data_IF_922662378987
#
_entry.id   IF_922662378987
#
_cell.length_a   1.000
_cell.length_b   1.000
_cell.length_c   1.000
_cell.angle_alpha   90.00
_cell.angle_beta   90.00
_cell.angle_gamma   90.00
#
_symmetry.space_group_name_H-M   'P 1'
#
loop_
_entity.id
_entity.type
_entity.pdbx_description
1 polymer ?
#
# COMPACT_ATOMS: atom_id res chain seq x y z
N UNK A 1 -30.84 -38.49 -31.54
CA UNK A 1 -29.87 -38.30 -30.27
C UNK A 1 -28.68 -37.45 -30.44
N UNK A 2 -28.11 -37.72 -31.75
CA UNK A 2 -26.36 -36.96 -32.09
C UNK A 2 -26.89 -35.58 -32.47
N UNK A 3 -27.78 -34.84 -33.18
CA UNK A 3 -28.19 -33.69 -33.07
C UNK A 3 -27.88 -32.68 -31.56
N UNK A 4 -29.00 -33.65 -30.83
CA UNK A 4 -28.62 -32.85 -29.37
C UNK A 4 -27.07 -32.96 -28.89
N UNK A 5 -26.57 -33.74 -28.87
CA UNK A 5 -25.37 -33.84 -28.39
C UNK A 5 -24.27 -32.86 -29.44
N UNK A 6 -24.48 -32.88 -30.47
CA UNK A 6 -23.84 -31.71 -31.29
C UNK A 6 -24.34 -30.27 -30.67
N UNK A 7 -25.32 -30.06 -30.42
CA UNK A 7 -25.70 -28.78 -30.09
C UNK A 7 -25.46 -28.22 -28.64
N UNK A 8 -25.30 -29.33 -27.94
CA UNK A 8 -24.87 -28.90 -26.66
C UNK A 8 -23.40 -28.55 -26.86
N UNK A 9 -22.41 -29.36 -27.37
CA UNK A 9 -21.40 -29.02 -27.28
C UNK A 9 -20.92 -27.65 -27.97
N UNK A 10 -21.07 -27.62 -28.70
CA UNK A 10 -21.63 -25.94 -29.53
C UNK A 10 -22.06 -25.06 -28.51
N UNK A 11 -22.77 -24.90 -27.60
CA UNK A 11 -23.16 -24.54 -26.49
C UNK A 11 -22.23 -24.21 -25.30
N UNK A 12 -21.27 -25.51 -25.29
CA UNK A 12 -20.59 -25.35 -24.36
C UNK A 12 -19.00 -24.75 -24.89
N UNK A 13 -18.72 -24.79 -26.21
CA UNK A 13 -17.36 -24.24 -26.56
C UNK A 13 -17.64 -22.55 -26.57
N UNK A 14 -19.22 -21.88 -27.27
CA UNK A 14 -19.28 -20.76 -26.62
C UNK A 14 -19.56 -20.22 -25.90
N UNK A 15 -19.25 -20.71 -24.68
CA UNK A 15 -19.63 -20.08 -23.12
C UNK A 15 -17.95 -20.19 -22.74
N UNK A 16 -17.38 -20.95 -23.27
CA UNK A 16 -15.45 -21.02 -22.63
C UNK A 16 -14.96 -20.17 -23.41
N UNK A 17 -15.59 -19.85 -24.88
CA UNK A 17 -14.76 -18.70 -25.46
C UNK A 17 -15.35 -17.60 -25.13
N UNK A 18 -16.48 -17.28 -24.40
CA UNK A 18 -17.57 -16.30 -24.02
C UNK A 18 -16.36 -15.35 -22.35
N UNK A 19 -15.95 -17.16 -21.75
CA UNK A 19 -15.66 -16.19 -20.84
C UNK A 19 -14.16 -16.32 -20.82
N UNK A 20 -13.79 -17.16 -21.84
CA UNK A 20 -11.96 -16.88 -22.24
C UNK A 20 -12.22 -15.34 -22.74
N UNK A 21 -12.62 -14.89 -23.45
CA UNK A 21 -12.67 -12.88 -24.03
C UNK A 21 -13.04 -12.17 -23.00
N UNK A 22 -14.00 -12.42 -21.98
CA UNK A 22 -14.13 -11.87 -21.06
C UNK A 22 -12.90 -11.84 -20.06
N UNK A 23 -12.40 -12.89 -19.48
CA UNK A 23 -11.20 -13.06 -18.59
C UNK A 23 -9.70 -12.62 -19.89
N UNK A 24 -9.49 -11.88 -20.83
CA UNK A 24 -8.62 -11.65 -21.32
C UNK A 24 -9.12 -10.13 -21.78
N UNK A 25 -10.39 -9.60 -22.07
CA UNK A 25 -10.68 -7.78 -21.92
C UNK A 25 -10.38 -7.59 -20.59
N UNK A 26 -10.43 -8.68 -19.22
CA UNK A 26 -10.31 -7.94 -17.74
C UNK A 26 -8.72 -8.20 -17.73
N UNK A 27 -7.52 -9.11 -18.19
CA UNK A 27 -6.58 -8.67 -18.11
C UNK A 27 -6.72 -6.91 -17.73
N UNK A 28 -6.54 -5.98 -16.95
CA UNK A 28 -5.90 -4.88 -16.87
C UNK A 28 -5.10 -4.54 -17.60
N UNK A 29 -5.28 -3.67 -18.73
CA UNK A 29 -3.60 -3.64 -19.73
C UNK A 29 -3.02 -2.99 -18.38
N UNK A 30 -1.59 -3.30 -18.29
CA UNK A 30 -0.65 -2.64 -18.01
C UNK A 30 -0.53 -1.30 -18.38
N UNK A 31 -0.53 -0.31 -17.83
CA UNK A 31 -0.77 1.09 -18.09
C UNK A 31 0.77 1.36 -18.95
N UNK A 32 1.02 0.79 -20.19
CA UNK A 32 2.44 0.64 -20.59
C UNK A 32 3.24 1.76 -20.83
N UNK A 33 2.32 2.90 -20.54
CA UNK A 33 2.87 4.30 -20.85
C UNK A 33 3.79 4.85 -19.83
N UNK A 34 2.89 4.39 -18.58
CA UNK A 34 3.62 5.01 -17.32
C UNK A 34 4.91 5.04 -17.05
N UNK A 35 5.20 6.00 -16.71
CA UNK A 35 6.50 5.82 -16.37
C UNK A 35 7.52 6.35 -14.82
N UNK A 36 6.47 7.02 -14.25
CA UNK A 36 6.38 8.04 -12.83
C UNK A 36 5.17 8.30 -12.11
N UNK A 37 5.01 7.64 -10.90
CA UNK A 37 4.13 7.90 -9.97
C UNK A 37 4.51 9.19 -9.14
N UNK A 38 3.24 9.96 -8.97
CA UNK A 38 3.47 11.14 -7.82
C UNK A 38 2.60 10.71 -6.70
N UNK A 39 3.12 10.53 -5.87
CA UNK A 39 1.78 10.35 -4.83
C UNK A 39 2.09 11.98 -4.07
N UNK A 40 0.96 12.83 -3.51
CA UNK A 40 1.11 14.23 -3.14
C UNK A 40 -0.59 13.78 -2.34
N UNK A 41 -0.14 14.32 -1.27
CA UNK A 41 -1.28 14.54 -0.06
C UNK A 41 -0.57 16.02 0.39
N UNK A 42 -2.24 16.69 0.86
CA UNK A 42 -2.28 17.63 1.83
C UNK A 42 -2.00 17.64 2.91
N UNK A 43 -1.57 18.43 3.78
CA UNK A 43 -0.40 18.19 5.03
C UNK A 43 -2.14 18.18 6.35
N UNK A 44 -2.63 19.24 5.89
CA UNK A 44 -4.06 19.51 6.70
C UNK A 44 -5.05 18.50 6.85
N UNK A 45 -5.22 18.10 5.80
CA UNK A 45 -6.74 17.27 5.55
C UNK A 45 -6.38 16.04 4.88
N UNK A 46 -7.94 14.97 4.83
CA UNK A 46 -7.31 13.51 3.79
C UNK A 46 -7.91 13.44 2.62
N UNK A 47 -6.85 14.62 1.84
CA UNK A 47 -6.85 14.53 0.46
C UNK A 47 -5.68 14.53 -0.39
N UNK A 48 -5.00 13.40 -1.02
CA UNK A 48 -4.54 13.37 -1.94
C UNK A 48 -4.45 12.35 -2.93
N UNK A 49 -4.11 12.98 -4.02
CA UNK A 49 -3.86 12.38 -5.37
C UNK A 49 -2.32 11.58 -5.57
N UNK A 50 -2.78 10.39 -6.80
CA UNK A 50 -2.08 9.20 -7.51
C UNK A 50 -1.87 9.87 -8.80
N UNK A 51 -1.05 10.63 -9.26
CA UNK A 51 -1.21 11.14 -10.55
C UNK A 51 0.24 10.15 -11.40
N UNK A 52 -0.11 10.01 -12.27
CA UNK A 52 0.85 8.84 -13.51
C UNK A 52 1.17 9.65 -14.44
N UNK A 53 2.52 9.70 -15.08
CA UNK A 53 3.02 10.52 -16.15
C UNK A 53 3.78 9.73 -16.67
N UNK A 54 4.09 9.94 -18.04
CA UNK A 54 4.69 8.84 -19.32
C UNK A 54 5.61 9.47 -19.10
N UNK A 55 6.87 8.65 -20.63
CA UNK A 55 8.24 9.37 -20.04
C UNK A 55 8.32 10.72 -20.98
N UNK A 56 7.35 11.32 -21.37
CA UNK A 56 7.59 12.56 -21.77
C UNK A 56 7.02 13.25 -21.36
N UNK A 57 6.69 13.40 -19.93
CA UNK A 57 6.14 13.64 -18.88
C UNK A 57 4.92 14.34 -18.87
N UNK A 58 3.82 13.75 -20.17
CA UNK A 58 2.11 13.84 -20.13
C UNK A 58 1.89 13.05 -18.95
N UNK A 59 0.71 13.68 -18.53
CA UNK A 59 -0.19 13.14 -17.57
C UNK A 59 -1.02 11.80 -18.55
N UNK A 60 -0.86 11.14 -17.95
CA UNK A 60 -1.72 9.25 -18.18
C UNK A 60 -2.67 9.72 -17.37
N UNK A 61 -2.75 9.54 -16.47
CA UNK A 61 -3.92 9.26 -15.33
C UNK A 61 -3.64 10.08 -14.26
N UNK A 62 -4.80 10.42 -13.33
CA UNK A 62 -4.84 10.84 -11.63
C UNK A 62 -6.11 10.39 -10.84
N UNK A 63 -5.85 10.02 -9.99
CA UNK A 63 -6.81 9.57 -8.42
C UNK A 63 -6.67 9.78 -7.51
N UNK A 64 -7.47 10.39 -6.97
CA UNK A 64 -7.79 11.04 -5.82
C UNK A 64 -8.03 9.89 -4.68
N UNK A 65 -7.61 10.13 -3.69
CA UNK A 65 -7.12 9.53 -2.39
C UNK A 65 -7.37 10.52 -0.79
N UNK A 66 -7.93 9.11 -0.34
CA UNK A 66 -7.98 9.61 1.25
C UNK A 66 -7.07 9.70 2.33
N UNK A 67 -5.47 10.31 1.35
CA UNK A 67 -4.42 10.41 2.27
C UNK A 67 -4.21 11.76 2.91
N UNK A 68 -3.08 12.08 3.88
CA UNK A 68 -2.75 12.91 4.56
C UNK A 68 -1.27 12.92 4.72
N UNK A 69 -0.58 14.22 4.76
CA UNK A 69 0.33 14.31 5.39
C UNK A 69 1.24 13.51 5.12
N UNK A 70 1.41 12.68 3.80
CA UNK A 70 2.26 11.59 3.21
C UNK A 70 3.75 12.31 3.03
N UNK A 71 4.52 11.70 4.16
CA UNK A 71 5.69 12.47 4.28
C UNK A 71 6.79 11.31 4.69
N UNK A 72 6.30 10.25 5.58
CA UNK A 72 7.21 8.91 5.12
C UNK A 72 7.20 7.58 3.86
N UNK A 73 8.36 6.77 3.84
CA UNK A 73 8.06 5.97 2.43
C UNK A 73 9.29 5.08 2.74
N UNK A 74 8.89 4.35 1.74
CA UNK A 74 10.10 3.02 1.87
C UNK A 74 9.80 2.20 0.18
N UNK A 75 10.75 1.41 0.32
CA UNK A 75 10.55 0.72 -1.13
C UNK A 75 11.39 -0.70 -0.87
N UNK A 76 10.78 -1.71 -1.27
CA UNK A 76 11.21 -3.26 -1.37
C UNK A 76 10.52 -3.61 -2.41
N UNK A 77 11.72 -4.03 -3.40
CA UNK A 77 11.10 -4.90 -4.47
C UNK A 77 10.15 -4.16 -5.39
N UNK A 78 8.74 -4.53 -5.88
CA UNK A 78 8.28 -3.67 -6.31
C UNK A 78 7.08 -3.28 -5.53
N UNK A 79 7.17 -2.93 -3.91
CA UNK A 79 6.19 -2.39 -3.08
C UNK A 79 6.62 -1.17 -2.71
N UNK A 80 6.17 -0.14 -2.81
CA UNK A 80 6.43 1.24 -2.46
C UNK A 80 5.15 1.07 -1.41
N UNK A 81 5.28 1.69 -0.28
CA UNK A 81 4.72 1.91 0.77
C UNK A 81 4.98 3.22 1.76
N UNK A 82 3.99 3.64 1.84
CA UNK A 82 4.31 5.28 2.80
C UNK A 82 2.81 5.78 3.43
N UNK A 83 3.13 6.66 4.34
CA UNK A 83 2.05 6.76 5.23
C UNK A 83 2.49 8.13 5.71
N UNK A 84 1.65 9.03 6.04
CA UNK A 84 2.00 10.27 7.19
C UNK A 84 2.15 10.33 8.60
N UNK A 85 2.94 11.16 8.69
CA UNK A 85 3.09 11.35 10.40
C UNK A 85 2.15 11.51 11.62
N UNK A 86 0.99 12.76 10.97
CA UNK A 86 0.04 13.16 11.23
C UNK A 86 -1.50 12.08 11.82
N UNK A 87 -2.17 11.41 10.19
CA UNK A 87 -2.75 10.58 10.34
C UNK A 87 -2.58 8.89 10.14
N UNK A 88 -3.22 7.91 10.50
CA UNK A 88 -2.93 6.74 10.00
C UNK A 88 -3.71 6.32 9.18
N UNK A 89 -3.24 6.80 7.45
CA UNK A 89 -3.35 6.55 6.49
C UNK A 89 -2.39 6.16 5.30
N UNK A 90 -2.32 5.09 5.19
CA UNK A 90 -1.31 4.35 4.76
C UNK A 90 -1.55 3.93 3.42
N UNK A 91 -0.57 3.89 2.33
CA UNK A 91 -0.81 3.12 0.98
C UNK A 91 0.46 2.17 1.09
N UNK A 92 0.13 0.98 0.06
CA UNK A 92 0.85 0.32 -0.67
C UNK A 92 0.66 0.49 -1.85
N UNK A 93 1.75 0.53 -2.74
CA UNK A 93 1.34 1.15 -4.45
C UNK A 93 2.50 -0.52 -4.94
N UNK A 94 2.15 -1.06 -5.97
CA UNK A 94 2.85 -1.85 -7.08
C UNK A 94 3.28 -1.19 -8.16
N UNK A 95 4.50 -1.46 -8.88
CA UNK A 95 4.89 -0.80 -9.66
C UNK A 95 4.01 -1.14 -11.21
N UNK A 96 2.92 -1.65 -11.16
CA UNK A 96 1.98 -1.71 -12.00
C UNK A 96 0.95 -0.45 -11.76
N UNK A 97 1.20 0.36 -10.76
CA UNK A 97 -0.16 1.11 -10.26
C UNK A 97 -1.69 0.42 -9.39
N UNK A 98 -1.48 -0.55 -8.68
CA UNK A 98 -2.45 -1.03 -7.93
C UNK A 98 -1.63 -1.09 -6.98
N UNK A 99 -2.85 0.02 -5.98
CA UNK A 99 -2.54 0.14 -4.76
C UNK A 99 -3.83 0.01 -4.09
N UNK A 100 -3.39 -0.34 -2.56
CA UNK A 100 -4.27 -0.51 -1.79
C UNK A 100 -4.10 0.94 -0.32
N UNK A 101 -4.76 1.73 -0.17
CA UNK A 101 -5.38 2.38 1.29
C UNK A 101 -5.48 1.26 2.25
N UNK A 102 -4.81 1.40 3.58
CA UNK A 102 -5.00 1.14 4.66
C UNK A 102 -4.72 1.76 6.27
N UNK A 103 -5.17 1.39 6.61
CA UNK A 103 -5.00 1.92 8.37
C UNK A 103 -3.70 0.99 9.37
N UNK A 104 -2.92 1.17 9.90
CA UNK A 104 -2.34 0.06 10.90
C UNK A 104 -3.59 -0.02 12.54
N UNK A 105 -3.27 -1.25 12.84
CA UNK A 105 -4.17 -1.34 13.84
C UNK A 105 -5.56 -1.76 13.18
N UNK A 106 -5.93 -1.75 12.28
CA UNK A 106 -7.28 -1.29 11.61
C UNK A 106 -7.63 -0.39 12.12
N UNK A 107 -7.28 0.81 12.86
CA UNK A 107 -7.74 1.76 13.34
C UNK A 107 -7.28 3.18 12.84
N UNK A 108 -8.52 3.94 11.76
CA UNK A 108 -8.43 5.29 11.60
C UNK A 108 -8.05 6.48 12.66
N UNK A 109 -8.32 6.36 13.58
CA UNK A 109 -8.24 7.35 14.42
C UNK A 109 -6.58 7.04 15.37
N UNK A 110 -6.19 6.50 15.03
CA UNK A 110 -4.57 6.44 15.83
C UNK A 110 -3.86 7.53 15.04
N UNK A 111 -2.70 8.33 15.31
CA UNK A 111 -1.66 8.93 14.57
C UNK A 111 -1.12 7.63 13.60
N UNK A 112 -0.09 8.99 12.71
CA UNK A 112 0.19 8.22 11.84
C UNK A 112 1.76 7.70 12.24
N UNK A 113 2.69 7.63 11.20
CA UNK A 113 4.07 6.80 11.42
C UNK A 113 4.88 7.61 11.52
N UNK A 114 5.98 7.91 12.47
CA UNK A 114 7.46 8.57 12.39
C UNK A 114 8.37 7.60 11.32
N UNK A 115 7.98 6.50 11.06
CA UNK A 115 8.85 5.31 10.10
C UNK A 115 8.04 4.48 9.45
N UNK A 116 8.21 3.93 8.59
CA UNK A 116 7.55 2.40 7.76
C UNK A 116 8.48 1.75 6.68
N UNK A 117 8.62 0.58 6.97
CA UNK A 117 9.20 -0.17 5.97
C UNK A 117 8.19 -1.89 6.06
N UNK A 118 8.77 -2.32 4.74
CA UNK A 118 8.37 -3.85 4.30
C UNK A 118 9.40 -4.58 4.50
N UNK A 119 9.16 -5.44 4.72
CA UNK A 119 10.27 -6.96 5.05
C UNK A 119 9.76 -7.63 5.15
N UNK A 120 9.94 -9.01 4.38
CA UNK A 120 9.22 -9.99 4.22
C UNK A 120 8.10 -10.75 3.98
N UNK A 121 7.45 -9.56 3.31
CA UNK A 121 6.04 -9.64 3.11
C UNK A 121 5.28 -9.09 4.43
N UNK A 122 5.87 -8.05 5.43
CA UNK A 122 5.15 -7.73 6.82
C UNK A 122 5.26 -5.81 6.17
N UNK A 123 4.45 -5.10 6.51
CA UNK A 123 4.48 -4.06 6.88
C UNK A 123 4.71 -3.51 8.48
N UNK A 124 6.23 -3.08 8.83
CA UNK A 124 6.99 -2.91 9.85
C UNK A 124 6.77 -1.06 10.00
N UNK A 125 6.43 -0.38 11.34
CA UNK A 125 6.20 0.75 11.18
C UNK A 125 6.21 1.03 12.36
N UNK A 126 6.84 2.31 12.87
CA UNK A 126 7.29 2.71 14.22
C UNK A 126 6.39 3.91 14.36
N UNK A 127 5.08 3.34 14.73
CA UNK A 127 3.69 4.67 14.95
C UNK A 127 4.01 5.99 15.96
N UNK A 128 3.74 6.81 15.85
CA UNK A 128 3.29 7.87 16.78
C UNK A 128 2.59 7.39 17.63
N UNK A 129 3.52 7.40 19.14
CA UNK A 129 2.29 6.73 20.07
C UNK A 129 1.48 7.63 20.78
N UNK A 130 0.88 7.22 21.66
CA UNK A 130 -0.32 8.14 22.94
C UNK A 130 0.77 8.41 23.82
N UNK A 131 0.69 9.73 24.45
CA UNK A 131 1.22 9.96 26.25
C UNK A 131 1.13 8.76 26.89
N UNK A 132 1.55 8.25 27.47
CA UNK A 132 1.21 7.48 28.96
C UNK A 132 1.85 8.30 29.59
N UNK A 133 1.82 8.93 30.54
CA UNK A 133 1.72 9.80 31.88
C UNK A 133 2.69 10.87 31.54
N UNK A 134 4.13 11.35 31.35
CA UNK A 134 4.54 12.40 30.74
C UNK A 134 5.58 11.99 29.49
N UNK A 135 5.67 10.99 28.97
CA UNK A 135 6.29 10.49 28.40
C UNK A 135 5.45 10.08 27.08
N UNK A 136 6.11 10.64 26.13
CA UNK A 136 5.48 10.40 24.35
C UNK A 136 6.17 8.68 24.41
N UNK A 137 5.40 7.96 24.36
CA UNK A 137 6.19 6.72 23.58
C UNK A 137 5.78 6.29 22.64
N UNK A 138 6.74 5.72 21.64
CA UNK A 138 6.53 5.51 19.94
C UNK A 138 5.80 3.70 20.16
N UNK A 139 5.17 3.45 18.95
CA UNK A 139 5.01 2.15 18.60
C UNK A 139 5.31 1.24 17.91
N UNK A 140 6.77 0.32 18.31
CA UNK A 140 6.73 -0.49 17.01
C UNK A 140 5.52 -1.59 17.00
N UNK A 141 5.27 -1.49 15.65
CA UNK A 141 3.91 -2.39 15.11
C UNK A 141 4.74 -3.80 13.71
N UNK A 142 4.60 -4.50 14.11
CA UNK A 142 4.53 -5.82 12.82
C UNK A 142 2.81 -6.22 12.35
N UNK A 143 2.95 -5.99 11.10
CA UNK A 143 1.47 -6.63 10.93
C UNK A 143 2.02 -6.77 9.72
N UNK A 144 1.02 -7.82 8.76
CA UNK A 144 1.03 -8.90 7.53
C UNK A 144 0.01 -7.33 6.64
N UNK A 145 0.36 -7.38 5.76
CA UNK A 145 -0.62 -7.04 4.49
C UNK A 145 -2.36 -6.84 4.48
N UNK A 146 -2.25 -8.35 5.28
CA UNK A 146 -4.24 -8.17 5.65
C UNK A 146 -4.60 -7.33 6.79
N UNK A 147 -3.57 -6.99 7.72
CA UNK A 147 -3.91 -6.46 8.63
C UNK A 147 -3.85 -6.99 9.83
N UNK A 148 -3.34 -8.61 10.30
CA UNK A 148 -3.00 -9.36 11.23
C UNK A 148 -1.96 -8.63 12.15
N UNK A 149 -2.17 -8.43 12.81
CA UNK A 149 -0.83 -8.06 14.28
C UNK A 149 -0.15 -8.95 14.18
N UNK A 150 1.22 -8.91 14.03
CA UNK A 150 2.45 -9.89 14.17
C UNK A 150 3.09 -9.59 15.54
N UNK A 151 3.02 -7.98 15.47
CA UNK A 151 4.11 -8.34 17.21
C UNK A 151 3.61 -6.40 17.20
N UNK A 152 3.72 -6.05 18.07
CA UNK A 152 3.34 -4.61 18.78
C UNK A 152 4.33 -4.33 20.25
N UNK A 153 5.36 -3.35 20.57
CA UNK A 153 5.65 -2.87 21.84
C UNK A 153 6.18 -1.81 21.74
N UNK A 154 5.93 -1.11 22.70
CA UNK A 154 6.24 0.17 23.14
C UNK A 154 7.62 0.54 23.13
N UNK A 155 8.11 1.06 22.29
CA UNK A 155 9.92 1.91 22.29
C UNK A 155 9.97 3.32 22.58
N UNK A 156 10.92 3.56 23.28
CA UNK A 156 11.92 4.94 23.23
C UNK A 156 12.34 5.98 22.78
N UNK A 157 11.41 5.82 21.27
CA UNK A 157 12.63 6.43 20.07
C UNK A 157 11.51 6.67 19.43
N UNK A 158 11.96 8.25 19.18
CA UNK A 158 11.56 8.93 17.66
C UNK A 158 12.55 8.20 16.44
N UNK A 159 11.92 7.25 15.96
CA UNK A 159 12.26 6.57 14.50
C UNK A 159 12.61 7.36 13.42
N UNK A 160 13.63 8.08 12.97
CA UNK A 160 13.72 8.27 11.59
C UNK A 160 13.63 7.63 10.33
N UNK A 161 14.10 6.81 10.51
CA UNK A 161 14.17 5.69 9.34
C UNK A 161 14.36 4.20 9.52
N UNK A 162 13.62 3.20 9.18
CA UNK A 162 13.39 2.07 8.96
C UNK A 162 14.50 1.17 8.26
N UNK A 163 15.70 0.02 8.33
CA UNK A 163 16.23 -0.71 7.04
C UNK A 163 15.30 -1.98 7.37
N UNK A 164 15.44 -2.62 6.36
CA UNK A 164 15.17 -4.25 6.21
C UNK A 164 16.64 -4.79 5.43
N UNK A 165 17.21 -5.69 5.97
CA UNK A 165 17.95 -6.70 5.01
C UNK A 165 17.99 -7.97 5.61
N UNK A 166 17.44 -9.07 5.04
CA UNK A 166 17.53 -10.40 5.44
C UNK A 166 16.33 -10.58 6.27
N UNK A 167 16.66 -10.73 7.44
CA UNK A 167 15.40 -10.95 8.67
C UNK A 167 16.23 -10.23 9.90
N UNK A 168 16.88 -9.09 9.66
CA UNK A 168 17.21 -8.04 10.45
C UNK A 168 16.60 -6.39 10.33
N UNK A 169 15.83 -6.16 11.51
CA UNK A 169 15.31 -4.70 10.77
C UNK A 169 16.51 -4.02 11.80
N UNK A 170 16.84 -2.74 11.27
CA UNK A 170 17.50 -1.76 11.81
C UNK A 170 16.72 -0.13 11.88
N UNK A 171 16.65 0.10 13.36
CA UNK A 171 15.78 1.10 13.16
C UNK A 171 16.74 2.17 14.02
N UNK A 172 16.65 3.47 13.06
CA UNK A 172 17.23 4.47 13.18
C UNK A 172 16.47 5.79 13.71
N UNK A 173 16.79 6.33 14.82
CA UNK A 173 15.99 7.50 15.85
C UNK A 173 16.74 7.97 16.72
N UNK A 174 16.38 8.90 17.41
CA UNK A 174 16.71 9.89 18.86
C UNK A 174 15.73 9.58 19.93
N UNK A 175 16.12 9.28 21.10
CA UNK A 175 15.78 9.11 22.46
C UNK A 175 14.76 11.04 22.27
N UNK A 176 13.22 10.18 23.27
CA UNK A 176 12.35 11.52 22.99
C UNK A 176 12.31 11.89 24.99
#
# INVERSE_FOLDING_TARGET
MKNKLIGSALCLLALIAFIGFHTMLNVKSENKDTAYYILASNMFDKRGELIEIDTNGKLVNKRSLKMQDVTKFNFDQDKFIAGGERANNNILLHGDGEYKIFSLLDNPNYSGVTSTNLCNEKIIAVMNGNVEGDTYKNLLLVQNEEGKILKKEVIDLYSSDLLCEENVLYIVGAHL
#
